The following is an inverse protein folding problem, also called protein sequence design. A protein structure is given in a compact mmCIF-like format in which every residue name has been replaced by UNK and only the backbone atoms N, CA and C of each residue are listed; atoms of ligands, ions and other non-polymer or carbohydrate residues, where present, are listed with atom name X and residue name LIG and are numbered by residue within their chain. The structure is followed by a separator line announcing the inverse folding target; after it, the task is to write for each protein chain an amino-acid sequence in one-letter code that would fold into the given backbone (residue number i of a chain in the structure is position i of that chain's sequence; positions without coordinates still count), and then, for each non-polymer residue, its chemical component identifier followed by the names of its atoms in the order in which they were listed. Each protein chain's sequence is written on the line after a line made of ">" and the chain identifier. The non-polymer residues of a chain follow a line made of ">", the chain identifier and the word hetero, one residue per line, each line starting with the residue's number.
data_IF_012331521983
#
_entry.id   IF_012331521983
#
_cell.length_a   1.000
_cell.length_b   1.000
_cell.length_c   1.000
_cell.angle_alpha   90.00
_cell.angle_beta   90.00
_cell.angle_gamma   90.00
#
_symmetry.space_group_name_H-M   'P 1'
#
loop_
_entity.id
_entity.type
_entity.pdbx_description
1 polymer ?
#
# COMPACT_ATOMS: atom_id res chain seq x y z
N UNK A 1 -8.73 -15.49 6.93
CA UNK A 1 -7.84 -15.20 6.57
C UNK A 1 -8.04 -14.10 5.49
N UNK A 2 -8.44 -12.75 5.39
CA UNK A 2 -9.19 -11.67 4.64
C UNK A 2 -7.73 -11.40 3.59
N UNK A 3 -7.10 -11.69 2.48
CA UNK A 3 -6.30 -11.17 2.27
C UNK A 3 -6.24 -9.84 1.26
N UNK A 4 -7.26 -9.90 1.06
CA UNK A 4 -7.97 -8.71 0.16
C UNK A 4 -8.00 -7.25 0.75
N UNK A 5 -8.49 -7.27 2.22
CA UNK A 5 -8.62 -6.27 3.35
C UNK A 5 -7.63 -5.31 3.67
N UNK A 6 -7.86 -3.91 3.07
CA UNK A 6 -6.95 -2.82 3.07
C UNK A 6 -6.32 -2.76 1.33
N UNK A 7 -6.40 -3.73 0.58
CA UNK A 7 -5.88 -3.38 -0.14
C UNK A 7 -6.19 -2.51 -1.53
N UNK A 8 -5.59 -1.98 -2.12
CA UNK A 8 -5.70 -1.06 -3.02
C UNK A 8 -6.21 -1.59 -4.66
N UNK A 9 -7.73 -1.60 -4.86
CA UNK A 9 -8.20 -1.25 -6.24
C UNK A 9 -8.23 -0.45 -7.11
N UNK A 10 -8.17 -1.29 -8.35
CA UNK A 10 -7.93 -0.29 -9.79
C UNK A 10 -8.85 -0.48 -10.04
N UNK A 11 -9.46 0.86 -11.12
CA UNK A 11 -11.17 -0.05 -11.62
C UNK A 11 -10.15 0.97 -13.11
N UNK A 12 -10.17 0.26 -13.93
CA UNK A 12 -9.26 0.53 -14.88
C UNK A 12 -10.26 1.09 -15.95
N UNK A 13 -11.27 0.71 -16.06
CA UNK A 13 -13.16 1.26 -16.66
C UNK A 13 -13.54 2.56 -16.99
N UNK A 14 -12.98 2.78 -15.32
CA UNK A 14 -13.54 4.23 -14.82
C UNK A 14 -12.33 5.34 -14.15
N UNK A 15 -10.83 4.86 -14.61
CA UNK A 15 -9.96 5.01 -14.11
C UNK A 15 -9.99 6.02 -12.56
N UNK A 16 -10.64 4.73 -11.83
CA UNK A 16 -10.60 5.49 -9.86
C UNK A 16 -9.68 4.30 -9.51
N UNK A 17 -9.80 4.87 -8.31
CA UNK A 17 -8.96 3.90 -7.34
C UNK A 17 -9.73 3.58 -5.85
N UNK A 18 -9.42 2.79 -4.97
CA UNK A 18 -10.52 2.59 -4.29
C UNK A 18 -9.83 1.07 -3.42
N UNK A 19 -10.05 1.68 -2.08
CA UNK A 19 -9.53 0.36 -0.94
C UNK A 19 -10.54 -1.04 -0.71
N UNK A 20 -10.58 -2.18 -0.49
CA UNK A 20 -11.31 -3.18 -0.32
C UNK A 20 -11.24 -3.01 1.18
N UNK A 21 -12.58 -3.15 1.93
CA UNK A 21 -13.00 -2.95 3.24
C UNK A 21 -13.85 -4.40 3.51
N UNK A 22 -14.19 -4.73 2.95
CA UNK A 22 -15.03 -5.80 2.97
C UNK A 22 -15.34 -7.16 2.12
N UNK A 23 -15.62 -8.21 2.56
CA UNK A 23 -15.53 -9.81 1.08
C UNK A 23 -16.56 -10.37 1.57
N UNK A 24 -17.63 -11.09 1.31
CA UNK A 24 -18.90 -11.66 1.41
C UNK A 24 -18.75 -12.70 0.48
N UNK A 25 -17.80 -13.69 0.47
CA UNK A 25 -17.83 -15.12 -0.13
C UNK A 25 -18.67 -16.43 0.40
N UNK A 26 -20.06 -16.17 0.86
CA UNK A 26 -20.75 -17.12 1.45
C UNK A 26 -22.41 -17.16 0.35
N UNK A 27 -22.00 -16.21 -0.48
CA UNK A 27 -23.06 -15.98 -0.98
C UNK A 27 -22.83 -17.21 -2.62
N UNK A 28 -23.57 -17.45 -3.44
CA UNK A 28 -23.04 -17.94 -5.00
C UNK A 28 -22.22 -17.33 -5.88
N UNK A 29 -22.28 -16.34 -5.65
CA UNK A 29 -21.04 -14.85 -6.47
C UNK A 29 -20.48 -14.58 -4.79
N UNK A 30 -19.45 -14.10 -5.33
CA UNK A 30 -18.46 -13.53 -4.22
C UNK A 30 -18.98 -11.77 -4.54
N UNK A 31 -18.91 -11.34 -3.09
CA UNK A 31 -18.98 -9.70 -3.22
C UNK A 31 -17.87 -8.79 -2.44
N UNK A 32 -17.73 -7.87 -2.85
CA UNK A 32 -16.60 -7.08 -2.76
C UNK A 32 -17.16 -5.84 -2.16
N UNK A 33 -16.85 -4.74 -0.78
CA UNK A 33 -16.79 -3.56 -0.91
C UNK A 33 -15.70 -2.72 -1.11
N UNK A 34 -15.99 -1.67 -1.88
CA UNK A 34 -14.73 -0.71 -2.13
C UNK A 34 -15.42 0.80 -1.95
N UNK A 35 -14.26 1.17 -0.98
CA UNK A 35 -14.36 2.58 -0.97
C UNK A 35 -13.61 3.11 -1.71
N UNK A 36 -14.21 4.11 -3.29
CA UNK A 36 -13.43 4.62 -3.92
C UNK A 36 -12.79 6.17 -3.44
N UNK A 37 -11.72 6.79 -3.83
CA UNK A 37 -11.63 7.92 -3.74
C UNK A 37 -12.44 9.01 -3.70
N UNK A 38 -12.55 9.66 -3.14
CA UNK A 38 -14.02 10.83 -3.17
C UNK A 38 -15.09 10.22 -2.90
N UNK A 39 -15.64 8.69 -2.32
CA UNK A 39 -16.69 8.36 -2.35
C UNK A 39 -16.69 8.24 -0.68
N UNK A 40 -17.66 8.73 -0.04
CA UNK A 40 -17.93 8.63 1.36
C UNK A 40 -18.33 7.11 1.62
N UNK A 41 -18.99 6.06 0.98
CA UNK A 41 -19.70 5.26 1.19
C UNK A 41 -18.76 3.98 0.21
N UNK A 42 -19.25 3.22 1.02
CA UNK A 42 -18.53 1.69 0.19
C UNK A 42 -19.56 1.15 -0.98
N UNK A 43 -18.67 1.12 -1.63
CA UNK A 43 -19.75 0.25 -3.24
C UNK A 43 -19.54 -1.03 -3.10
N UNK A 44 -20.92 -1.82 -3.76
CA UNK A 44 -20.87 -3.59 -3.89
C UNK A 44 -20.37 -3.72 -4.72
N UNK A 45 -19.45 -4.52 -5.26
CA UNK A 45 -19.44 -5.11 -6.76
C UNK A 45 -19.28 -6.61 -6.63
N UNK A 46 -20.47 -7.33 -7.34
CA UNK A 46 -20.96 -8.78 -7.52
C UNK A 46 -19.41 -9.40 -8.30
N UNK A 47 -18.53 -10.24 -7.79
CA UNK A 47 -17.45 -10.39 -8.67
C UNK A 47 -17.64 -12.02 -8.57
N UNK A 48 -17.49 -12.42 -10.02
CA UNK A 48 -16.96 -14.32 -10.36
C UNK A 48 -15.78 -14.55 -9.23
N UNK A 49 -15.88 -15.96 -9.01
CA UNK A 49 -14.69 -16.54 -8.46
C UNK A 49 -13.35 -16.43 -9.09
N UNK A 50 -13.78 -16.67 -10.18
CA UNK A 50 -12.26 -16.32 -10.86
C UNK A 50 -11.61 -14.79 -10.87
N UNK A 51 -12.26 -13.88 -10.94
CA UNK A 51 -12.00 -12.73 -10.61
C UNK A 51 -11.69 -12.17 -9.01
N UNK A 52 -12.32 -13.20 -8.19
CA UNK A 52 -11.78 -13.11 -6.63
C UNK A 52 -9.92 -13.99 -6.52
N UNK A 53 -10.09 -14.77 -7.11
CA UNK A 53 -8.95 -15.66 -7.05
C UNK A 53 -7.95 -15.03 -8.01
N UNK A 54 -7.67 -13.90 -8.77
CA UNK A 54 -6.87 -13.51 -9.87
C UNK A 54 -6.44 -12.36 -8.51
N UNK A 55 -7.82 -11.26 -7.84
CA UNK A 55 -7.15 -10.65 -6.81
C UNK A 55 -6.74 -11.03 -6.12
N UNK A 56 -6.69 -11.92 -5.08
CA UNK A 56 -6.11 -12.85 -4.26
C UNK A 56 -4.09 -13.14 -5.12
N UNK A 57 -4.25 -13.76 -5.69
CA UNK A 57 -2.95 -13.99 -6.40
C UNK A 57 -2.11 -12.57 -7.00
N UNK A 58 -3.04 -11.56 -7.41
CA UNK A 58 -2.29 -10.27 -7.47
C UNK A 58 -1.41 -9.61 -6.31
N UNK A 59 -2.61 -9.44 -5.42
CA UNK A 59 -2.31 -9.02 -4.10
C UNK A 59 -1.22 -9.70 -3.29
N UNK A 60 -0.45 -11.54 -3.15
CA UNK A 60 0.19 -11.85 -2.92
C UNK A 60 1.46 -11.60 -3.59
N UNK A 61 1.34 -11.50 -5.31
CA UNK A 61 2.60 -11.36 -5.75
C UNK A 61 3.20 -9.65 -4.99
N UNK A 62 2.49 -8.70 -5.48
CA UNK A 62 2.86 -7.35 -4.87
C UNK A 62 3.03 -7.04 -3.45
N UNK A 63 2.70 -8.45 -2.40
CA UNK A 63 3.45 -8.46 -1.05
C UNK A 63 4.72 -9.18 -1.10
N UNK A 64 5.00 -9.82 -2.11
CA UNK A 64 6.25 -10.80 -1.87
C UNK A 64 7.27 -9.68 -3.26
N UNK A 65 6.85 -8.96 -3.89
CA UNK A 65 7.55 -8.08 -4.51
C UNK A 65 7.70 -7.15 -3.35
N UNK A 66 6.94 -6.37 -2.62
CA UNK A 66 7.27 -5.50 -1.41
C UNK A 66 8.01 -5.86 -0.66
N UNK A 67 8.36 -7.26 0.14
CA UNK A 67 9.03 -8.10 1.04
C UNK A 67 10.46 -7.88 0.83
N UNK A 68 10.03 -8.52 -0.88
CA UNK A 68 11.90 -9.00 -1.55
C UNK A 68 12.65 -7.29 -1.86
N UNK A 69 11.58 -6.24 -1.78
CA UNK A 69 12.33 -4.67 -1.84
C UNK A 69 12.53 -4.26 -0.62
N UNK A 70 12.12 -4.37 0.42
CA UNK A 70 12.29 -4.00 1.56
C UNK A 70 13.69 -5.12 2.42
N UNK A 71 13.69 -6.02 2.19
CA UNK A 71 15.14 -6.86 2.36
C UNK A 71 16.39 -6.22 1.82
N UNK A 72 16.31 -5.80 0.35
CA UNK A 72 17.53 -5.14 0.00
C UNK A 72 17.77 -3.48 0.39
N UNK A 73 17.13 -3.09 1.46
CA UNK A 73 17.58 -1.64 1.75
C UNK A 73 17.94 -2.00 3.28
N UNK A 74 17.93 -2.98 4.31
CA UNK A 74 18.53 -3.30 5.45
C UNK A 74 19.84 -3.98 5.23
N UNK A 75 20.27 -3.92 4.05
CA UNK A 75 21.83 -4.23 4.14
C UNK A 75 22.89 -3.31 3.67
N UNK A 76 22.03 -1.63 3.86
CA UNK A 76 22.83 -0.34 3.82
C UNK A 76 22.67 0.32 4.35
N UNK A 77 22.37 0.11 5.59
CA UNK A 77 22.20 0.92 6.96
C UNK A 77 23.52 -0.16 8.09
N UNK A 78 24.00 -0.30 8.19
CA UNK A 78 25.34 -0.56 8.77
C UNK A 78 26.83 -0.34 8.38
N UNK A 79 27.21 1.33 8.66
CA UNK A 79 27.96 1.60 8.96
C UNK A 79 28.12 3.19 8.36
N UNK A 80 27.64 4.33 9.12
CA UNK A 80 28.78 5.11 9.45
C UNK A 80 28.11 6.36 10.50
N UNK A 81 28.32 6.21 11.97
CA UNK A 81 28.92 6.78 12.78
C UNK A 81 29.21 8.40 12.53
N UNK A 82 28.57 9.23 13.08
CA UNK A 82 29.39 10.57 14.08
C UNK A 82 30.53 11.10 12.87
N UNK A 83 30.43 12.48 12.34
CA UNK A 83 31.16 13.67 13.60
C UNK A 83 30.85 14.52 12.42
N UNK A 84 30.05 15.40 12.46
CA UNK A 84 29.64 17.21 12.93
C UNK A 84 28.32 17.92 13.07
N UNK A 85 28.23 18.28 14.64
CA UNK A 85 27.44 18.96 15.22
C UNK A 85 27.60 20.27 14.87
N UNK A 86 26.96 20.66 14.38
CA UNK A 86 27.08 22.81 13.85
C UNK A 86 26.66 23.42 15.52
N UNK A 87 27.74 24.54 15.54
CA UNK A 87 27.64 25.45 16.87
C UNK A 87 28.72 26.72 16.14
N UNK A 88 27.55 28.43 16.63
CA UNK A 88 27.87 29.05 15.83
C UNK A 88 28.80 29.83 16.91
N UNK A 89 29.97 30.81 16.11
CA UNK A 89 30.58 31.70 17.00
C UNK A 89 31.03 33.14 15.77
N UNK A 90 30.22 34.01 15.85
CA UNK A 90 30.31 35.73 16.14
C UNK A 90 31.16 36.17 15.13
N UNK A 91 30.35 37.72 14.64
CA UNK A 91 30.87 38.57 14.74
C UNK A 91 32.37 39.05 15.63
N UNK A 92 33.71 39.35 14.74
CA UNK A 92 34.28 40.42 16.13
C UNK A 92 35.25 41.30 14.58
N UNK A 93 34.84 42.70 14.61
CA UNK A 93 35.66 43.52 13.89
C UNK A 93 36.89 43.42 13.98
N UNK A 94 37.71 43.84 12.43
CA UNK A 94 39.40 44.55 12.32
C UNK A 94 38.58 45.91 11.60
N UNK A 95 38.95 47.14 12.35
CA UNK A 95 39.78 48.26 11.49
C UNK A 95 41.08 48.05 11.44
#
# INVERSE_FOLDING_TARGET
>A
MHQLLGSTLRDARRERQGRIVGIDQTREHPVIDVIWQGQPRAERIIITCDQLRDLVRASLARDAAARAKGAAVTDADAGQTSDKEPVLLAEQRRA
#
